data_IF_586316844169
#
_entry.id   IF_586316844169
#
_cell.length_a   1.000
_cell.length_b   1.000
_cell.length_c   1.000
_cell.angle_alpha   90.00
_cell.angle_beta   90.00
_cell.angle_gamma   90.00
#
_symmetry.space_group_name_H-M   'P 1'
#
loop_
_entity.id
_entity.type
_entity.pdbx_description
1 polymer ?
#
# COMPACT_ATOMS: atom_id res chain seq x y z
N UNK A 1 -50.06 -51.11 34.45
CA UNK A 1 -50.76 -51.39 33.32
C UNK A 1 -51.84 -50.47 33.06
N UNK A 2 -51.82 -49.53 31.77
CA UNK A 2 -52.67 -49.45 30.84
C UNK A 2 -54.13 -48.78 31.13
N UNK A 3 -54.64 -48.02 30.38
CA UNK A 3 -54.50 -47.91 29.18
C UNK A 3 -55.10 -46.57 28.34
N UNK A 4 -55.07 -45.59 27.29
CA UNK A 4 -55.38 -44.83 26.45
C UNK A 4 -56.86 -45.35 26.13
N UNK A 5 -57.96 -45.09 26.04
CA UNK A 5 -58.68 -45.08 24.19
C UNK A 5 -58.68 -43.25 23.91
N UNK A 6 -58.37 -42.96 22.77
CA UNK A 6 -58.22 -42.95 21.68
C UNK A 6 -60.06 -42.83 21.20
N UNK A 7 -60.26 -42.02 19.44
CA UNK A 7 -60.86 -41.41 18.69
C UNK A 7 -62.23 -40.68 19.00
N UNK A 8 -62.41 -39.37 17.72
CA UNK A 8 -61.73 -39.48 16.45
C UNK A 8 -62.67 -38.05 16.15
N UNK A 9 -62.51 -37.78 15.03
CA UNK A 9 -63.16 -36.52 14.24
C UNK A 9 -63.83 -35.24 14.59
N UNK A 10 -63.63 -34.62 13.43
CA UNK A 10 -63.02 -34.47 12.30
C UNK A 10 -63.21 -32.66 11.73
N UNK A 11 -62.70 -32.80 10.92
CA UNK A 11 -62.25 -31.30 9.64
C UNK A 11 -62.92 -29.85 9.98
N UNK A 12 -61.79 -29.04 9.07
CA UNK A 12 -62.13 -27.70 8.07
C UNK A 12 -61.27 -26.60 9.30
N UNK A 13 -60.51 -26.30 8.63
CA UNK A 13 -59.84 -25.94 7.27
C UNK A 13 -59.30 -25.18 7.41
N UNK A 14 -57.84 -24.08 7.81
CA UNK A 14 -57.66 -22.74 7.65
C UNK A 14 -55.70 -23.01 7.45
N UNK A 15 -55.79 -22.96 5.97
CA UNK A 15 -53.75 -22.92 5.53
C UNK A 15 -53.84 -21.53 5.83
N UNK A 16 -52.78 -20.93 7.06
CA UNK A 16 -51.42 -20.01 6.83
C UNK A 16 -50.51 -20.47 6.64
N UNK A 17 -49.47 -20.46 5.89
CA UNK A 17 -48.30 -20.80 5.83
C UNK A 17 -47.38 -19.71 6.94
N UNK A 18 -46.65 -19.87 8.11
CA UNK A 18 -45.94 -19.46 8.57
C UNK A 18 -43.95 -19.47 7.42
N UNK A 19 -44.58 -18.91 6.22
CA UNK A 19 -42.08 -18.89 5.47
C UNK A 19 -41.72 -18.24 6.87
N UNK A 20 -41.36 -19.21 7.62
CA UNK A 20 -39.65 -18.63 8.14
C UNK A 20 -38.63 -18.09 6.94
N UNK A 21 -38.78 -16.92 7.03
CA UNK A 21 -37.73 -16.32 6.19
C UNK A 21 -36.48 -16.94 7.24
N UNK A 22 -35.52 -17.26 6.65
CA UNK A 22 -34.09 -17.36 7.44
C UNK A 22 -33.42 -15.82 6.99
N UNK A 23 -32.87 -15.29 7.73
CA UNK A 23 -32.18 -14.37 6.96
C UNK A 23 -30.86 -14.48 6.12
N UNK A 24 -31.09 -14.43 5.21
CA UNK A 24 -30.22 -14.81 4.09
C UNK A 24 -28.80 -13.55 4.45
N UNK A 25 -28.02 -14.46 4.77
CA UNK A 25 -26.47 -13.74 4.79
C UNK A 25 -26.35 -12.73 3.80
N UNK A 26 -26.30 -11.23 4.16
CA UNK A 26 -26.13 -10.42 3.06
C UNK A 26 -24.89 -10.56 2.62
N UNK A 27 -24.03 -10.39 1.57
CA UNK A 27 -23.02 -10.41 0.96
C UNK A 27 -22.93 -8.94 1.25
N UNK A 28 -22.07 -8.26 2.20
CA UNK A 28 -21.91 -6.85 2.38
C UNK A 28 -21.55 -6.26 1.01
N UNK A 29 -22.77 -5.48 0.29
CA UNK A 29 -21.86 -5.03 -0.61
C UNK A 29 -21.06 -3.93 -0.96
N UNK A 30 -19.94 -3.98 -1.71
CA UNK A 30 -18.48 -3.17 -1.91
C UNK A 30 -19.35 -1.55 -1.30
N UNK A 31 -18.66 -1.42 -0.05
CA UNK A 31 -19.20 0.07 -0.10
C UNK A 31 -18.66 1.07 -0.83
N UNK A 32 -20.19 1.66 -1.21
CA UNK A 32 -20.88 2.50 -2.14
C UNK A 32 -19.70 3.90 -1.38
N UNK A 33 -18.92 4.15 -2.55
CA UNK A 33 -17.64 4.65 -2.76
C UNK A 33 -17.95 6.08 -1.68
N UNK A 34 -17.23 6.27 -0.37
CA UNK A 34 -17.47 7.09 0.43
C UNK A 34 -17.48 8.67 0.19
N UNK A 35 -18.81 8.84 -0.50
CA UNK A 35 -19.52 10.41 -0.40
C UNK A 35 -19.72 10.91 1.13
N UNK A 36 -19.11 10.06 2.20
CA UNK A 36 -19.42 10.74 3.86
C UNK A 36 -17.85 11.12 4.61
N UNK A 37 -17.07 10.84 3.69
CA UNK A 37 -16.03 11.31 4.37
C UNK A 37 -16.06 12.86 4.88
N UNK A 38 -15.80 12.85 6.13
CA UNK A 38 -15.80 14.65 6.04
C UNK A 38 -16.59 14.75 7.67
N UNK A 39 -15.94 16.02 8.38
CA UNK A 39 -15.92 16.81 10.01
C UNK A 39 -17.31 15.86 10.50
N UNK A 40 -17.81 15.30 11.46
CA UNK A 40 -18.60 14.74 12.09
C UNK A 40 -18.96 13.19 11.68
N UNK A 41 -18.74 12.86 10.56
CA UNK A 41 -19.16 11.68 9.70
C UNK A 41 -18.15 11.13 10.45
N UNK A 42 -18.98 9.52 10.48
CA UNK A 42 -18.54 8.17 11.46
C UNK A 42 -18.02 7.62 9.90
N UNK A 43 -17.12 6.62 9.86
CA UNK A 43 -16.15 6.20 8.70
C UNK A 43 -16.13 4.79 9.27
N UNK A 44 -16.65 3.84 9.20
CA UNK A 44 -16.35 2.11 8.95
C UNK A 44 -14.99 1.89 8.93
N UNK A 45 -14.58 1.08 9.85
CA UNK A 45 -13.25 0.95 9.67
C UNK A 45 -13.63 -0.93 9.23
N UNK A 46 -13.03 -1.75 8.63
CA UNK A 46 -13.00 -2.77 8.83
C UNK A 46 -11.71 -3.76 8.87
N UNK A 47 -11.24 -4.73 9.15
CA UNK A 47 -10.32 -5.87 9.18
C UNK A 47 -9.79 -6.43 7.81
N UNK A 48 -8.67 -7.36 7.72
CA UNK A 48 -8.12 -7.90 6.49
C UNK A 48 -9.48 -8.82 5.81
N UNK A 49 -10.33 -9.23 6.48
CA UNK A 49 -11.42 -10.02 6.31
C UNK A 49 -12.27 -9.51 5.75
N UNK A 50 -12.53 -8.09 5.92
CA UNK A 50 -13.19 -7.01 4.81
C UNK A 50 -14.57 -6.73 6.12
N UNK A 51 -14.66 -7.63 7.40
CA UNK A 51 -15.64 -7.32 8.01
C UNK A 51 -15.40 -6.17 9.15
N UNK A 52 -16.28 -5.36 9.38
CA UNK A 52 -16.67 -4.26 10.34
C UNK A 52 -16.16 -4.12 11.38
N UNK A 53 -15.20 -3.39 11.98
CA UNK A 53 -14.70 -3.89 13.42
C UNK A 53 -14.81 -2.56 14.02
N UNK A 54 -15.36 -1.25 13.72
CA UNK A 54 -15.74 -0.37 14.13
C UNK A 54 -15.84 1.10 13.92
N UNK A 55 -16.02 2.15 13.69
CA UNK A 55 -15.87 3.50 13.48
C UNK A 55 -14.77 4.49 13.83
N UNK A 56 -14.68 5.54 12.98
CA UNK A 56 -13.49 6.41 13.45
C UNK A 56 -14.50 7.69 12.69
N UNK A 57 -14.45 8.89 13.55
CA UNK A 57 -15.01 9.88 12.95
C UNK A 57 -14.11 11.28 13.64
N UNK A 58 -13.78 11.83 12.80
CA UNK A 58 -13.03 13.29 13.13
C UNK A 58 -14.03 14.04 13.49
N UNK A 59 -14.00 14.71 14.38
CA UNK A 59 -15.06 15.67 15.24
C UNK A 59 -14.86 16.92 14.88
N UNK A 60 -13.54 17.45 14.92
CA UNK A 60 -12.93 18.61 14.79
C UNK A 60 -11.57 18.52 14.34
N UNK A 61 -10.47 19.89 13.29
CA UNK A 61 -9.47 20.09 13.23
C UNK A 61 -9.51 21.41 13.12
N UNK A 62 -8.46 21.80 14.31
CA UNK A 62 -8.27 22.81 15.04
C UNK A 62 -6.41 23.14 13.99
N UNK A 63 -6.47 24.26 13.38
CA UNK A 63 -5.42 25.11 12.84
C UNK A 63 -5.51 26.74 12.89
N UNK A 64 -4.60 27.35 13.49
CA UNK A 64 -3.05 26.64 14.01
C UNK A 64 -3.83 26.37 15.98
N UNK A 65 -3.69 25.26 16.64
CA UNK A 65 -3.87 25.35 17.67
C UNK A 65 -2.89 25.51 18.77
N UNK A 66 -2.99 26.19 19.59
CA UNK A 66 -2.42 27.12 20.76
C UNK A 66 -2.73 26.74 21.70
N UNK A 67 -3.42 25.54 22.78
CA UNK A 67 -3.83 25.06 23.51
C UNK A 67 -2.61 24.02 24.09
N UNK A 68 -1.59 24.38 23.80
CA UNK A 68 -0.13 23.47 24.63
C UNK A 68 0.09 24.09 25.67
N UNK A 69 0.46 23.36 26.33
CA UNK A 69 1.40 24.12 27.42
C UNK A 69 2.53 25.19 26.79
N UNK A 70 2.40 26.29 27.62
CA UNK A 70 3.38 27.82 26.98
C UNK A 70 4.77 27.08 27.54
N UNK A 71 5.45 26.01 28.24
CA UNK A 71 6.57 25.97 28.13
C UNK A 71 6.91 24.64 27.37
N UNK A 72 6.29 23.97 26.50
CA UNK A 72 6.34 23.43 25.56
C UNK A 72 6.06 23.83 23.93
N UNK A 73 6.37 25.33 23.76
CA UNK A 73 5.85 25.78 22.20
C UNK A 73 6.04 24.81 20.90
N UNK A 74 5.31 25.11 19.63
CA UNK A 74 6.29 24.45 18.86
C UNK A 74 7.11 24.76 18.81
N UNK A 75 8.51 24.25 17.78
CA UNK A 75 9.07 23.92 17.47
C UNK A 75 9.54 26.10 16.25
N UNK A 76 10.57 26.77 16.19
CA UNK A 76 10.78 27.87 15.49
C UNK A 76 10.58 27.57 13.75
N UNK A 77 9.39 28.50 13.82
CA UNK A 77 8.74 28.57 12.12
C UNK A 77 7.80 26.94 11.88
N UNK A 78 7.31 26.55 13.04
CA UNK A 78 6.35 25.26 12.91
C UNK A 78 5.12 25.50 13.70
N UNK A 79 3.63 25.16 13.75
CA UNK A 79 2.45 25.17 14.60
C UNK A 79 2.12 23.63 14.52
N UNK A 80 1.04 24.03 16.04
CA UNK A 80 0.44 22.37 15.94
C UNK A 80 -1.09 22.56 15.16
N UNK A 81 -1.27 21.71 14.70
CA UNK A 81 -2.35 20.94 14.06
C UNK A 81 -3.23 20.57 15.05
N UNK A 82 -4.21 20.27 15.35
CA UNK A 82 -4.74 19.06 16.17
C UNK A 82 -6.01 18.61 15.58
N UNK A 83 -6.15 17.23 15.59
CA UNK A 83 -7.34 16.66 14.98
C UNK A 83 -7.94 16.28 16.68
N UNK A 84 -9.64 16.37 16.42
CA UNK A 84 -10.10 15.26 17.48
C UNK A 84 -10.70 14.20 16.55
N UNK A 85 -10.10 13.20 17.16
CA UNK A 85 -10.96 11.68 16.83
C UNK A 85 -11.87 11.25 17.67
N UNK A 86 -12.92 10.45 17.04
CA UNK A 86 -13.33 9.71 17.80
C UNK A 86 -13.48 8.10 17.32
N UNK A 87 -13.55 7.42 18.55
CA UNK A 87 -13.31 5.86 17.94
C UNK A 87 -14.40 5.31 18.57
N UNK A 88 -15.60 3.88 17.60
CA UNK A 88 -16.28 3.41 18.35
C UNK A 88 -15.99 1.82 17.94
N UNK A 89 -15.85 1.25 19.17
CA UNK A 89 -15.56 -0.01 18.69
C UNK A 89 -17.37 -0.95 18.75
N UNK A 90 -18.21 -0.77 17.82
CA UNK A 90 -19.58 -0.58 17.73
C UNK A 90 -19.95 -1.34 16.72
N UNK A 91 -19.05 -2.91 16.57
CA UNK A 91 -19.05 -3.52 15.42
C UNK A 91 -19.22 -5.20 16.50
N UNK A 92 -18.75 -5.10 17.83
CA UNK A 92 -19.35 -6.04 18.24
C UNK A 92 -17.76 -6.91 18.90
N UNK A 93 -17.03 -6.25 18.17
CA UNK A 93 -15.40 -7.28 18.14
C UNK A 93 -14.20 -5.89 18.86
N UNK A 94 -13.33 -6.42 19.17
CA UNK A 94 -12.49 -5.05 19.72
C UNK A 94 -11.81 -4.45 19.29
N UNK A 95 -11.20 -3.00 19.12
CA UNK A 95 -10.61 -2.51 17.99
C UNK A 95 -9.38 -1.66 18.69
N UNK A 96 -8.28 -1.78 18.23
CA UNK A 96 -7.09 -1.52 18.54
C UNK A 96 -6.86 -0.04 17.92
N UNK A 97 -6.56 1.25 19.19
CA UNK A 97 -6.27 2.22 18.12
C UNK A 97 -4.87 3.13 18.96
N UNK A 98 -4.15 3.99 18.22
CA UNK A 98 -3.33 4.91 18.50
C UNK A 98 -3.41 6.06 17.81
N UNK A 99 -2.54 6.83 18.58
CA UNK A 99 -2.14 8.06 18.15
C UNK A 99 -1.76 8.34 16.39
N UNK A 100 -0.73 7.22 16.35
CA UNK A 100 -0.30 7.36 14.87
C UNK A 100 -0.58 6.69 13.76
N UNK A 101 -2.14 5.82 14.22
CA UNK A 101 -2.78 5.37 13.27
C UNK A 101 -3.59 6.17 12.30
N UNK A 102 -3.69 7.59 13.09
CA UNK A 102 -3.73 9.18 12.46
C UNK A 102 -3.39 9.69 11.60
N UNK A 103 -3.27 10.06 10.53
CA UNK A 103 -2.21 10.43 9.26
C UNK A 103 -3.16 11.63 8.77
N UNK A 104 -2.43 12.80 8.65
CA UNK A 104 -2.30 13.93 8.84
C UNK A 104 -2.02 14.39 6.81
N UNK A 105 -2.79 14.32 5.98
CA UNK A 105 -2.26 15.28 4.69
C UNK A 105 -1.98 16.41 4.12
N UNK A 106 -0.96 17.18 3.39
CA UNK A 106 -1.08 18.59 3.36
C UNK A 106 -1.39 19.09 1.92
N UNK A 107 -1.42 19.99 1.18
CA UNK A 107 -1.47 20.47 -0.07
C UNK A 107 -0.40 20.09 -0.96
N UNK A 108 0.47 19.73 -0.63
CA UNK A 108 1.44 19.22 -0.85
C UNK A 108 1.81 17.83 -1.27
N UNK A 109 0.69 16.59 -0.61
CA UNK A 109 0.22 15.59 -0.47
C UNK A 109 1.63 14.77 0.65
N UNK A 110 2.00 15.58 1.34
CA UNK A 110 3.02 14.89 2.64
C UNK A 110 2.14 14.80 3.72
N UNK A 111 2.32 13.49 3.99
CA UNK A 111 1.94 12.90 4.97
C UNK A 111 2.62 12.75 6.46
N UNK A 112 1.57 13.36 7.39
CA UNK A 112 2.52 14.05 8.49
C UNK A 112 1.80 13.09 9.35
N UNK A 113 3.10 12.40 10.28
CA UNK A 113 2.45 11.75 11.84
C UNK A 113 2.19 12.03 12.61
N UNK A 114 1.81 11.80 13.62
CA UNK A 114 1.59 12.09 14.70
C UNK A 114 2.48 12.70 16.02
N UNK A 115 2.60 14.00 16.33
CA UNK A 115 3.88 14.00 17.43
C UNK A 115 2.86 14.01 18.51
N UNK A 116 3.74 14.02 19.90
CA UNK A 116 2.99 14.36 20.83
C UNK A 116 3.28 15.28 21.41
N UNK A 117 1.58 15.79 22.17
CA UNK A 117 1.21 17.13 22.47
C UNK A 117 0.90 17.06 24.36
N UNK A 118 1.78 18.16 24.74
CA UNK A 118 2.09 18.45 25.73
C UNK A 118 0.83 19.64 26.40
N UNK A 119 0.11 18.87 26.44
CA UNK A 119 -0.95 19.20 27.45
C UNK A 119 -1.26 20.31 28.82
N UNK A 120 -1.77 21.15 28.74
CA UNK A 120 -2.23 21.93 29.97
C UNK A 120 -2.98 21.18 30.98
N UNK A 121 -2.39 21.15 32.34
CA UNK A 121 -3.12 20.47 33.64
C UNK A 121 -4.36 20.25 33.29
N UNK A 122 -5.21 21.50 33.39
CA UNK A 122 -6.49 21.93 32.57
C UNK A 122 -7.31 21.30 31.52
N UNK A 123 -6.76 20.63 30.38
CA UNK A 123 -7.22 20.28 29.19
C UNK A 123 -8.47 19.65 29.51
N UNK A 124 -9.72 19.81 28.96
CA UNK A 124 -10.71 18.94 28.82
C UNK A 124 -10.84 17.78 27.93
N UNK A 125 -10.07 17.79 27.21
CA UNK A 125 -9.83 16.70 26.19
C UNK A 125 -8.69 16.27 26.06
N UNK A 126 -7.95 14.97 26.88
CA UNK A 126 -6.71 14.32 26.80
C UNK A 126 -6.52 13.91 25.23
N UNK A 127 -4.96 14.08 25.07
CA UNK A 127 -4.07 13.80 24.15
C UNK A 127 -4.54 12.27 23.82
N UNK A 128 -4.90 11.79 22.85
CA UNK A 128 -5.14 10.22 22.79
C UNK A 128 -4.34 9.25 23.16
N UNK A 129 -4.22 8.29 24.00
CA UNK A 129 -3.22 6.82 24.20
C UNK A 129 -3.28 6.25 23.58
N UNK A 130 -2.86 4.99 23.04
CA UNK A 130 -3.06 3.77 22.36
C UNK A 130 -3.44 2.61 23.29
N UNK A 131 -4.43 2.09 22.97
CA UNK A 131 -5.60 1.07 23.44
C UNK A 131 -6.23 0.42 23.23
N UNK A 132 -6.69 -0.97 23.48
CA UNK A 132 -7.60 -1.68 23.08
C UNK A 132 -8.85 -1.60 23.65
N UNK A 133 -9.63 -1.05 22.29
CA UNK A 133 -11.35 -0.85 22.99
C UNK A 133 -12.29 -1.89 23.05
N UNK A 134 -12.70 -1.89 24.16
CA UNK A 134 -13.73 -3.53 24.44
C UNK A 134 -15.01 -3.18 23.58
N UNK A 135 -15.55 -4.43 23.01
CA UNK A 135 -16.77 -3.84 22.34
C UNK A 135 -17.83 -3.04 22.95
N UNK A 136 -18.43 -2.41 21.72
CA UNK A 136 -19.29 -1.18 22.61
C UNK A 136 -18.90 -0.09 23.00
N UNK A 137 -17.25 -0.09 23.39
CA UNK A 137 -17.03 1.29 24.13
C UNK A 137 -16.75 2.35 22.65
N UNK A 138 -16.53 2.99 23.65
CA UNK A 138 -16.33 4.64 23.03
C UNK A 138 -14.81 5.35 23.38
N UNK A 139 -14.23 5.98 22.57
CA UNK A 139 -13.02 7.00 23.18
C UNK A 139 -13.03 8.25 22.38
N UNK A 140 -12.18 9.67 23.05
CA UNK A 140 -12.16 10.11 21.79
C UNK A 140 -11.36 11.18 22.98
N UNK A 141 -9.96 11.78 21.66
CA UNK A 141 -8.87 12.65 22.46
C UNK A 141 -8.54 13.18 21.53
N UNK A 142 -7.41 13.93 21.61
CA UNK A 142 -6.46 14.84 20.55
C UNK A 142 -4.99 13.69 20.03
N UNK A 143 -5.32 14.13 18.66
CA UNK A 143 -4.11 14.02 17.95
C UNK A 143 -3.27 15.12 17.32
N UNK A 144 -1.96 15.63 18.31
CA UNK A 144 -1.78 16.66 17.19
C UNK A 144 -0.29 16.10 16.45
N UNK A 145 -0.48 17.21 15.27
CA UNK A 145 0.56 17.23 14.13
C UNK A 145 1.52 18.65 13.98
N UNK A 146 2.48 18.69 14.59
CA UNK A 146 3.83 19.68 14.54
C UNK A 146 4.01 20.13 12.95
N UNK A 147 3.76 20.81 12.48
CA UNK A 147 3.83 21.45 10.60
C UNK A 147 4.54 22.65 10.40
N UNK A 148 5.40 23.05 9.08
CA UNK A 148 5.59 24.31 9.16
C UNK A 148 4.62 25.28 9.08
N UNK A 149 4.59 26.81 9.05
CA UNK A 149 4.20 27.85 8.98
C UNK A 149 2.98 27.87 7.87
N UNK A 150 4.07 27.13 6.75
CA UNK A 150 3.11 27.37 5.36
C UNK A 150 2.42 26.26 4.94
N UNK A 151 2.10 25.57 5.90
CA UNK A 151 1.21 23.94 5.60
C UNK A 151 -0.03 23.95 5.51
N UNK A 152 -0.86 23.95 4.55
CA UNK A 152 -2.13 23.84 5.42
C UNK A 152 -3.05 22.25 5.37
N UNK A 153 -3.39 21.18 5.82
CA UNK A 153 -4.45 20.16 6.15
C UNK A 153 -5.42 20.18 5.11
N UNK A 154 -5.10 19.04 3.90
CA UNK A 154 -6.03 18.99 3.22
C UNK A 154 -7.13 17.70 3.36
N UNK A 155 -6.27 16.65 4.18
CA UNK A 155 -7.18 15.23 4.49
C UNK A 155 -6.62 14.71 5.66
N UNK A 156 -7.40 14.24 6.26
CA UNK A 156 -7.22 13.45 7.31
C UNK A 156 -7.24 11.33 7.10
N UNK A 157 -6.52 11.15 7.28
CA UNK A 157 -6.46 9.22 7.22
C UNK A 157 -6.31 8.50 8.46
N UNK A 158 -7.06 7.55 8.02
CA UNK A 158 -6.90 6.45 9.26
C UNK A 158 -6.13 5.29 8.30
N UNK A 159 -5.18 5.01 9.38
CA UNK A 159 -3.76 4.15 8.77
C UNK A 159 -4.08 3.15 9.39
N UNK A 160 -4.82 1.72 9.39
CA UNK A 160 -4.70 0.85 10.61
C UNK A 160 -3.61 -0.35 10.14
N UNK A 161 -3.19 -0.07 8.94
CA UNK A 161 -1.61 -1.10 8.51
C UNK A 161 -1.27 -0.02 7.08
N UNK A 162 0.10 -0.38 6.91
CA UNK A 162 0.90 0.51 5.84
C UNK A 162 0.81 0.37 4.68
N UNK A 163 -0.28 -0.15 4.47
CA UNK A 163 -0.71 -0.62 2.87
C UNK A 163 -2.26 0.00 2.85
N UNK A 164 -2.83 0.23 3.81
CA UNK A 164 -4.56 1.15 3.58
C UNK A 164 -4.72 2.16 4.64
N UNK A 165 -5.13 3.27 3.36
CA UNK A 165 -5.23 5.05 4.12
C UNK A 165 -6.52 5.06 4.22
N UNK A 166 -7.67 5.30 4.63
CA UNK A 166 -8.97 5.18 5.34
C UNK A 166 -8.87 6.55 4.83
N UNK A 167 -9.56 7.86 4.35
CA UNK A 167 -10.26 8.53 4.31
C UNK A 167 -11.12 8.99 5.23
N UNK A 168 -10.99 10.08 6.01
CA UNK A 168 -12.03 9.85 7.70
C UNK A 168 -12.40 11.21 7.00
N UNK A 169 -11.83 12.33 6.81
CA UNK A 169 -12.29 13.47 6.90
C UNK A 169 -11.25 14.08 5.56
N UNK A 170 -12.47 14.95 4.32
CA UNK A 170 -11.53 15.66 3.18
C UNK A 170 -12.05 17.67 4.46
N UNK A 171 -11.21 18.42 4.11
CA UNK A 171 -10.15 19.96 4.81
C UNK A 171 -11.17 20.18 3.31
N UNK A 172 -10.37 20.08 2.28
CA UNK A 172 -10.25 20.69 0.73
C UNK A 172 -10.87 19.54 0.39
N UNK A 173 -11.49 20.19 -0.73
CA UNK A 173 -11.98 19.14 -1.77
C UNK A 173 -10.76 19.23 -2.64
N UNK A 174 -10.91 17.98 -2.97
CA UNK A 174 -9.37 18.36 -3.78
C UNK A 174 -9.95 16.92 -5.06
N UNK A 175 -10.48 17.52 -6.30
CA UNK A 175 -10.95 16.66 -7.32
C UNK A 175 -10.11 15.64 -7.71
N UNK A 176 -9.43 14.30 -7.90
CA UNK A 176 -8.74 13.94 -8.84
C UNK A 176 -8.49 14.18 -10.20
N UNK A 177 -7.45 14.17 -10.45
CA UNK A 177 -6.65 14.65 -11.40
C UNK A 177 -7.64 13.75 -13.04
N UNK A 178 -8.42 14.17 -13.86
CA UNK A 178 -8.84 13.41 -15.22
C UNK A 178 -7.74 12.99 -15.83
N UNK A 179 -7.69 11.41 -15.93
CA UNK A 179 -6.70 10.91 -17.08
C UNK A 179 -6.56 11.71 -18.26
N UNK A 180 -5.07 11.92 -18.69
CA UNK A 180 -4.29 13.24 -19.57
C UNK A 180 -4.01 14.25 -19.00
N UNK A 181 -4.16 14.70 -17.87
CA UNK A 181 -3.86 15.64 -17.30
C UNK A 181 -2.51 15.81 -16.30
N UNK A 182 -1.53 16.36 -16.81
CA UNK A 182 -0.10 16.37 -16.55
C UNK A 182 0.06 17.09 -14.70
N UNK A 183 0.76 16.38 -13.96
CA UNK A 183 0.28 16.65 -12.74
C UNK A 183 2.33 16.72 -12.48
N UNK A 184 2.47 17.89 -11.74
CA UNK A 184 4.06 18.13 -11.10
C UNK A 184 4.30 17.06 -10.24
N UNK A 185 5.55 16.42 -10.59
CA UNK A 185 6.24 15.40 -9.59
C UNK A 185 7.64 15.59 -8.93
N UNK A 186 7.70 15.73 -7.95
CA UNK A 186 9.17 15.64 -7.36
C UNK A 186 9.37 13.94 -6.98
N UNK A 187 10.59 13.39 -7.38
CA UNK A 187 11.10 11.84 -7.47
C UNK A 187 11.67 12.15 -6.03
N UNK A 188 12.14 10.81 -5.75
CA UNK A 188 12.48 10.46 -4.56
C UNK A 188 14.22 11.32 -4.19
N UNK A 189 14.67 11.33 -5.15
CA UNK A 189 16.05 11.78 -5.07
C UNK A 189 15.83 13.64 -5.15
N UNK A 190 14.76 14.16 -5.37
CA UNK A 190 14.19 15.50 -5.47
C UNK A 190 14.40 16.38 -6.51
N UNK A 191 14.51 15.39 -7.54
CA UNK A 191 14.15 15.95 -9.08
C UNK A 191 12.43 16.31 -9.69
N UNK A 192 12.51 17.14 -9.98
CA UNK A 192 11.38 17.57 -10.44
C UNK A 192 10.90 17.57 -11.71
N UNK A 193 9.99 16.97 -12.16
CA UNK A 193 8.95 16.90 -13.46
C UNK A 193 7.64 16.36 -13.22
N UNK A 194 6.94 16.05 -14.49
CA UNK A 194 5.85 15.85 -15.07
C UNK A 194 5.44 14.72 -14.72
N UNK A 195 4.07 14.34 -14.55
CA UNK A 195 3.57 13.05 -14.62
C UNK A 195 2.32 13.18 -15.18
N UNK A 196 2.24 12.45 -16.57
CA UNK A 196 0.88 12.51 -16.87
C UNK A 196 0.22 10.66 -17.57
N UNK A 197 -0.49 10.59 -16.35
CA UNK A 197 -1.55 9.34 -16.44
C UNK A 197 -2.25 9.39 -17.65
N UNK A 198 -2.04 8.33 -18.87
CA UNK A 198 -2.29 8.06 -20.49
C UNK A 198 -3.56 7.48 -20.26
N UNK A 199 -3.93 6.64 -19.58
CA UNK A 199 -5.03 5.39 -19.92
C UNK A 199 -4.63 4.45 -18.46
N UNK A 200 -5.73 4.23 -18.00
CA UNK A 200 -5.87 2.95 -17.36
C UNK A 200 -6.94 2.26 -17.99
N UNK A 201 -6.45 0.87 -17.87
CA UNK A 201 -7.66 -0.14 -18.29
C UNK A 201 -8.34 -1.11 -16.53
N UNK A 202 -8.99 -1.47 -16.92
CA UNK A 202 -9.83 -2.13 -15.73
C UNK A 202 -11.11 -2.75 -16.33
N UNK A 203 -11.31 -4.24 -16.33
CA UNK A 203 -10.29 -5.14 -16.08
C UNK A 203 -9.47 -5.12 -17.24
N UNK A 204 -7.85 -5.33 -17.26
CA UNK A 204 -6.66 -5.68 -17.73
C UNK A 204 -6.43 -7.52 -18.11
N UNK A 205 -6.96 -7.47 -19.81
CA UNK A 205 -7.06 -8.74 -20.70
C UNK A 205 -5.45 -9.19 -21.06
N UNK A 206 -4.52 -8.02 -20.71
CA UNK A 206 -3.61 -8.07 -22.06
C UNK A 206 -2.41 -8.90 -21.51
N UNK A 207 -2.64 -9.90 -20.82
CA UNK A 207 -1.64 -10.69 -19.83
C UNK A 207 -1.46 -11.81 -20.95
N UNK A 208 -0.32 -12.27 -20.59
CA UNK A 208 0.42 -13.55 -21.00
C UNK A 208 -0.46 -14.58 -19.89
N UNK A 209 -1.13 -15.86 -20.93
CA UNK A 209 -2.09 -16.73 -20.05
C UNK A 209 -1.10 -17.52 -19.18
N UNK A 210 0.27 -18.01 -18.98
CA UNK A 210 1.23 -18.34 -18.22
C UNK A 210 1.23 -17.51 -16.97
N UNK A 211 0.64 -16.14 -17.11
CA UNK A 211 0.77 -15.74 -15.73
C UNK A 211 -0.74 -14.97 -15.78
N UNK A 212 -1.87 -16.35 -14.93
CA UNK A 212 -2.75 -16.52 -14.93
C UNK A 212 -3.20 -15.06 -13.64
N UNK A 213 -4.00 -14.16 -13.49
CA UNK A 213 -4.47 -13.58 -12.90
C UNK A 213 -4.60 -14.27 -11.43
N UNK A 214 -4.11 -13.97 -9.71
CA UNK A 214 -4.50 -14.63 -8.66
C UNK A 214 -5.97 -15.01 -8.56
N UNK A 215 -5.93 -15.84 -7.70
CA UNK A 215 -7.66 -16.22 -7.51
C UNK A 215 -8.18 -15.37 -6.87
N UNK A 216 -9.44 -14.45 -7.32
CA UNK A 216 -10.44 -14.29 -6.74
C UNK A 216 -10.25 -12.46 -7.14
N UNK A 217 -8.78 -12.36 -8.47
CA UNK A 217 -8.47 -11.31 -9.05
C UNK A 217 -8.92 -10.33 -9.73
N UNK A 218 -8.71 -9.28 -10.12
CA UNK A 218 -8.54 -9.27 -11.59
C UNK A 218 -7.06 -8.40 -12.39
N UNK A 219 -6.63 -8.17 -13.15
CA UNK A 219 -5.47 -7.24 -13.45
C UNK A 219 -5.96 -5.63 -13.63
N UNK A 220 -5.35 -4.50 -13.49
CA UNK A 220 -5.39 -3.19 -13.60
C UNK A 220 -4.30 -2.96 -14.61
N UNK A 221 -4.55 -2.21 -15.75
CA UNK A 221 -3.21 -1.78 -16.57
C UNK A 221 -3.22 0.04 -16.05
N UNK A 222 -2.02 0.71 -16.37
CA UNK A 222 -2.09 2.26 -16.51
C UNK A 222 -1.09 2.41 -16.82
N UNK A 223 -0.96 3.13 -18.65
CA UNK A 223 0.20 3.95 -19.06
C UNK A 223 0.78 5.41 -18.72
N UNK A 224 1.76 5.60 -18.05
CA UNK A 224 2.09 7.03 -18.24
C UNK A 224 3.00 7.41 -18.57
N UNK A 225 3.39 8.83 -18.60
CA UNK A 225 4.37 9.45 -19.42
C UNK A 225 4.68 10.84 -18.34
N UNK A 226 6.32 9.89 -17.52
CA UNK A 226 6.98 11.21 -17.17
C UNK A 226 8.18 11.74 -17.83
N UNK A 227 8.17 13.34 -17.50
CA UNK A 227 8.49 14.46 -18.23
C UNK A 227 9.73 15.06 -17.68
N UNK A 228 10.72 15.04 -17.96
CA UNK A 228 11.92 16.13 -16.78
C UNK A 228 11.82 17.28 -17.28
N UNK A 229 11.24 18.29 -16.47
CA UNK A 229 10.86 19.80 -16.62
C UNK A 229 11.80 20.72 -15.74
N UNK A 230 13.19 20.04 -14.99
CA UNK A 230 14.10 20.65 -14.95
C UNK A 230 15.34 20.77 -15.52
N UNK A 231 16.35 21.52 -15.17
CA UNK A 231 17.64 21.45 -15.47
C UNK A 231 18.31 20.33 -14.84
N UNK A 232 17.78 19.75 -13.53
CA UNK A 232 18.38 18.69 -12.90
C UNK A 232 18.41 17.10 -13.48
N UNK A 233 18.36 16.28 -12.84
CA UNK A 233 18.34 14.97 -12.51
C UNK A 233 16.86 14.37 -12.32
N UNK A 234 16.25 13.66 -13.29
CA UNK A 234 15.16 13.08 -12.86
C UNK A 234 14.62 11.93 -13.10
N UNK A 235 14.20 10.93 -12.10
CA UNK A 235 13.68 9.53 -11.61
C UNK A 235 12.83 9.32 -12.47
N UNK A 236 12.32 8.01 -12.90
CA UNK A 236 10.88 7.65 -12.99
C UNK A 236 11.13 6.07 -12.03
N UNK A 237 10.11 6.09 -11.15
CA UNK A 237 9.97 4.87 -9.94
C UNK A 237 8.24 4.14 -10.54
N UNK A 238 8.54 2.98 -11.03
CA UNK A 238 7.29 2.32 -11.20
C UNK A 238 7.09 1.80 -9.40
N UNK A 239 7.83 1.65 -9.01
CA UNK A 239 7.63 0.90 -6.99
C UNK A 239 6.81 1.88 -6.26
N UNK A 240 7.40 3.41 -6.48
CA UNK A 240 6.55 4.80 -5.75
C UNK A 240 4.69 4.39 -6.56
N UNK A 241 4.63 3.80 -7.48
CA UNK A 241 3.32 3.80 -7.86
C UNK A 241 2.03 3.11 -7.49
N UNK A 242 0.62 3.79 -7.17
CA UNK A 242 -0.37 3.09 -5.91
C UNK A 242 -1.50 3.31 -6.74
N UNK A 243 -2.30 1.94 -6.76
CA UNK A 243 -3.66 2.09 -6.74
C UNK A 243 -4.29 2.04 -5.96
N UNK A 244 -5.33 2.83 -5.59
CA UNK A 244 -6.15 2.81 -4.23
C UNK A 244 -7.81 2.48 -4.65
N UNK A 245 -8.06 1.64 -3.36
CA UNK A 245 -9.50 1.11 -4.05
C UNK A 245 -10.50 1.90 -2.87
N UNK A 246 -11.54 1.71 -2.80
CA UNK A 246 -12.82 2.73 -2.24
C UNK A 246 -12.62 2.00 -0.61
N UNK A 247 -11.96 1.41 0.00
CA UNK A 247 -11.78 0.67 1.18
C UNK A 247 -10.69 1.28 1.49
N UNK A 248 -9.73 2.27 1.01
CA UNK A 248 -8.54 2.38 1.25
C UNK A 248 -7.06 2.01 1.12
N UNK A 249 -7.36 0.33 0.92
CA UNK A 249 -6.59 -0.31 0.25
C UNK A 249 -5.93 -0.11 -0.84
N UNK A 250 -4.14 0.11 -0.87
CA UNK A 250 -3.24 0.63 -1.33
C UNK A 250 -2.85 -0.61 -2.31
N UNK A 251 -2.95 -1.23 -3.42
CA UNK A 251 -2.11 -1.64 -4.61
C UNK A 251 -0.86 -1.73 -4.95
N UNK A 252 -0.08 -2.24 -4.81
CA UNK A 252 1.46 -1.85 -6.04
C UNK A 252 1.72 -2.93 -6.77
N UNK A 253 2.19 -2.42 -7.96
CA UNK A 253 2.49 -2.94 -8.96
C UNK A 253 2.80 -4.25 -9.38
N UNK A 254 2.60 -5.00 -9.73
CA UNK A 254 2.80 -6.79 -10.12
C UNK A 254 3.52 -6.70 -11.52
N UNK A 255 5.09 -7.72 -11.51
CA UNK A 255 5.59 -7.79 -12.70
C UNK A 255 4.45 -8.68 -13.17
N UNK A 256 4.13 -8.81 -14.58
CA UNK A 256 3.56 -9.81 -15.42
C UNK A 256 3.67 -9.26 -16.91
N UNK A 257 3.98 -10.72 -17.49
CA UNK A 257 4.26 -10.56 -19.01
C UNK A 257 2.92 -10.16 -19.78
N UNK A 258 3.41 -9.05 -20.50
CA UNK A 258 2.23 -8.54 -21.45
C UNK A 258 1.94 -9.08 -23.20
N UNK A 259 1.01 -8.72 -23.33
CA UNK A 259 1.13 -9.40 -24.61
C UNK A 259 0.02 -8.00 -25.81
N UNK A 260 0.43 -8.70 -26.73
CA UNK A 260 -0.26 -7.89 -28.22
C UNK A 260 0.21 -6.61 -27.94
N UNK A 261 -0.96 -5.73 -28.50
CA UNK A 261 -0.36 -4.40 -28.60
C UNK A 261 0.21 -3.58 -27.13
N UNK A 262 -0.51 -4.31 -26.31
CA UNK A 262 0.45 -3.34 -24.77
C UNK A 262 1.19 -3.00 -24.97
N UNK A 263 2.51 -3.85 -26.06
CA UNK A 263 4.03 -3.96 -26.02
C UNK A 263 4.71 -2.85 -26.58
N UNK A 264 3.72 -1.86 -27.16
CA UNK A 264 4.41 -0.97 -27.52
C UNK A 264 4.52 -0.09 -26.68
N UNK A 265 3.77 0.55 -25.13
CA UNK A 265 4.16 0.89 -24.44
C UNK A 265 5.21 0.07 -23.31
N UNK A 266 6.74 0.33 -23.41
CA UNK A 266 7.62 -1.04 -22.25
C UNK A 266 7.03 -0.62 -21.11
N UNK A 267 7.40 -1.51 -20.25
CA UNK A 267 7.56 -1.90 -19.07
C UNK A 267 8.17 -0.41 -18.20
N UNK A 268 7.61 0.11 -17.53
CA UNK A 268 7.92 1.43 -16.79
C UNK A 268 8.84 0.83 -15.02
N UNK A 269 9.80 0.78 -15.39
CA UNK A 269 11.16 0.89 -14.19
C UNK A 269 11.64 2.04 -14.05
N UNK A 270 12.79 1.85 -13.26
CA UNK A 270 13.77 2.64 -12.84
C UNK A 270 14.52 3.23 -13.65
N UNK A 271 14.67 4.49 -14.14
CA UNK A 271 15.14 5.25 -15.31
C UNK A 271 15.65 6.78 -14.91
N UNK A 272 17.19 7.11 -15.55
CA UNK A 272 17.16 8.59 -15.52
C UNK A 272 16.98 9.23 -16.44
N UNK A 273 16.47 10.60 -17.02
CA UNK A 273 15.68 10.92 -17.92
C UNK A 273 16.53 12.79 -17.43
N UNK A 274 17.08 12.70 -18.60
CA UNK A 274 17.90 14.27 -18.71
C UNK A 274 16.95 15.26 -18.99
N UNK A 275 17.34 16.40 -19.00
CA UNK A 275 16.90 17.77 -19.26
C UNK A 275 15.78 17.68 -20.36
N UNK A 276 14.41 17.50 -20.09
CA UNK A 276 13.48 17.97 -21.48
C UNK A 276 13.09 16.48 -21.98
N UNK A 277 13.96 15.29 -21.62
CA UNK A 277 13.44 14.29 -21.72
C UNK A 277 12.28 13.31 -21.34
N UNK A 278 11.45 12.83 -21.74
CA UNK A 278 10.16 11.76 -21.91
C UNK A 278 10.36 10.48 -21.46
N UNK A 279 9.72 9.73 -20.81
CA UNK A 279 9.63 7.93 -20.98
C UNK A 279 8.11 7.93 -21.01
N UNK A 280 7.80 7.19 -21.45
CA UNK A 280 6.14 6.76 -21.53
C UNK A 280 6.33 5.37 -20.86
N UNK A 281 5.77 5.12 -20.01
CA UNK A 281 5.98 3.08 -19.18
C UNK A 281 4.23 2.99 -18.84
N UNK A 282 4.38 1.75 -18.70
CA UNK A 282 3.04 0.55 -18.11
C UNK A 282 3.47 0.41 -16.79
N UNK A 283 2.11 -0.28 -16.39
CA UNK A 283 2.24 -0.72 -14.74
C UNK A 283 1.02 -1.70 -14.78
N UNK A 284 1.38 -2.96 -14.73
CA UNK A 284 0.05 -3.51 -13.95
C UNK A 284 -0.14 -4.00 -12.83
N UNK A 285 -1.35 -3.88 -12.03
CA UNK A 285 -1.78 -4.31 -10.27
C UNK A 285 -3.15 -5.17 -10.97
N UNK A 286 -2.54 -6.19 -9.45
CA UNK A 286 -3.74 -7.14 -9.28
C UNK A 286 -4.18 -6.72 -8.25
N UNK A 287 -5.62 -6.57 -8.17
CA UNK A 287 -6.82 -6.39 -7.42
C UNK A 287 -8.27 -6.96 -7.09
N UNK A 288 -8.22 -7.36 -6.26
CA UNK A 288 -9.73 -7.96 -5.86
C UNK A 288 -10.85 -7.67 -6.52
N UNK A 289 -11.18 -8.88 -7.05
CA UNK A 289 -12.04 -9.18 -8.72
C UNK A 289 -13.24 -7.96 -8.17
N UNK A 290 -14.16 -7.76 -7.15
CA UNK A 290 -15.21 -6.57 -6.98
C UNK A 290 -14.43 -5.96 -5.97
N UNK A 291 -13.59 -5.20 -6.22
CA UNK A 291 -12.68 -4.09 -5.70
C UNK A 291 -13.06 -2.49 -6.74
N UNK A 292 -13.65 -1.18 -5.94
CA UNK A 292 -13.85 -0.57 -6.49
C UNK A 292 -12.73 0.78 -6.79
N UNK A 293 -12.36 1.02 -7.17
CA UNK A 293 -11.50 1.35 -7.63
C UNK A 293 -11.35 2.96 -7.32
N UNK A 294 -10.89 4.05 -6.82
CA UNK A 294 -11.12 5.30 -6.49
C UNK A 294 -10.14 6.22 -7.33
N UNK A 295 -8.68 5.74 -7.84
CA UNK A 295 -7.67 6.98 -8.01
C UNK A 295 -6.21 5.51 -8.43
N UNK A 296 -5.48 6.54 -9.23
CA UNK A 296 -3.95 5.96 -9.18
C UNK A 296 -3.07 7.62 -8.41
N UNK A 297 -2.18 7.09 -7.55
CA UNK A 297 -1.28 7.97 -6.66
C UNK A 297 0.30 7.16 -6.69
N UNK A 298 1.06 8.35 -5.92
CA UNK A 298 2.39 8.38 -6.29
C UNK A 298 2.81 8.21 -4.69
N UNK A 299 3.63 7.61 -4.45
CA UNK A 299 4.57 7.62 -2.63
C UNK A 299 6.34 8.20 -3.10
N UNK A 300 6.80 8.61 -4.24
CA UNK A 300 8.01 8.56 -4.03
C UNK A 300 9.37 8.51 -2.95
N UNK A 301 8.92 8.98 -2.18
CA UNK A 301 9.51 9.16 -0.51
C UNK A 301 8.99 7.99 0.47
N UNK A 302 7.95 7.36 0.52
CA UNK A 302 7.05 6.76 1.58
C UNK A 302 6.18 7.89 2.15
N UNK A 303 6.46 8.78 2.28
CA UNK A 303 6.08 10.15 2.97
C UNK A 303 5.16 11.05 2.40
N UNK A 304 4.65 10.89 1.06
CA UNK A 304 4.02 11.57 0.09
C UNK A 304 2.80 10.41 -0.44
N UNK A 305 1.82 11.19 -0.61
CA UNK A 305 0.44 10.18 -1.36
C UNK A 305 -0.12 11.31 -2.31
N UNK A 306 1.02 11.62 -3.26
CA UNK A 306 0.56 12.44 -4.59
C UNK A 306 -0.53 11.92 -5.84
N UNK A 307 -1.92 12.84 -5.93
CA UNK A 307 -3.05 12.04 -6.68
C UNK A 307 -2.53 12.41 -8.48
N UNK A 308 -2.23 11.19 -8.82
CA UNK A 308 -2.06 11.48 -10.06
C UNK A 308 -3.44 11.34 -11.19
N UNK A 309 -4.45 10.20 -10.76
CA UNK A 309 -5.36 10.37 -11.67
C UNK A 309 -6.37 9.89 -11.10
N UNK A 310 -7.99 10.02 -11.26
CA UNK A 310 -9.08 9.18 -11.09
C UNK A 310 -8.97 7.88 -11.40
N UNK A 311 -9.39 6.76 -11.22
CA UNK A 311 -9.79 5.84 -11.35
C UNK A 311 -11.47 5.63 -12.53
N UNK A 312 -11.28 5.08 -13.90
CA UNK A 312 -12.07 4.76 -14.74
C UNK A 312 -13.69 5.11 -14.07
N UNK A 313 -14.48 5.54 -14.41
CA UNK A 313 -15.65 5.00 -13.76
C UNK A 313 -16.51 6.08 -12.55
N UNK A 314 -15.56 6.66 -12.26
CA UNK A 314 -15.66 8.22 -11.05
C UNK A 314 -15.53 9.18 -12.35
N UNK A 315 -17.14 9.57 -12.74
CA UNK A 315 -17.40 10.53 -13.03
C UNK A 315 -17.20 11.80 -12.26
N UNK A 316 -16.36 13.33 -12.56
CA UNK A 316 -16.83 14.01 -11.87
C UNK A 316 -17.68 14.76 -12.83
N UNK A 317 -18.64 15.49 -11.69
CA UNK A 317 -20.18 16.53 -11.84
C UNK A 317 -19.90 17.09 -12.85
N UNK A 318 -19.71 16.53 -14.42
CA UNK A 318 -19.52 17.48 -15.40
C UNK A 318 -21.21 18.34 -15.58
N UNK A 319 -20.63 19.43 -15.12
CA UNK A 319 -21.73 20.86 -16.19
C UNK A 319 -22.02 20.74 -17.37
N UNK A 320 -23.02 19.85 -17.79
CA UNK A 320 -24.00 19.75 -19.29
C UNK A 320 -23.21 21.09 -19.85
N UNK A 321 -22.57 20.97 -21.06
CA UNK A 321 -22.38 21.87 -22.08
C UNK A 321 -22.66 20.79 -23.35
N UNK A 322 -24.03 20.87 -23.99
CA UNK A 322 -24.18 19.72 -25.27
C UNK A 322 -23.65 20.90 -26.45
N UNK A 323 -22.87 20.10 -27.23
CA UNK A 323 -22.63 20.36 -28.36
C UNK A 323 -22.87 19.04 -29.73
N UNK A 324 -23.62 19.08 -30.56
CA UNK A 324 -24.39 18.11 -30.99
C UNK A 324 -22.96 17.13 -32.16
N UNK A 325 -23.51 15.60 -32.62
CA UNK A 325 -22.92 15.01 -33.49
C UNK A 325 -22.65 15.49 -34.96
N UNK A 326 -21.86 15.11 -35.53
CA UNK A 326 -21.65 14.65 -37.24
C UNK A 326 -20.84 13.48 -37.19
N UNK A 327 -21.57 12.65 -38.01
CA UNK A 327 -21.03 11.38 -37.96
C UNK A 327 -20.01 11.52 -39.66
N UNK A 328 -18.56 10.67 -39.75
CA UNK A 328 -18.06 10.83 -41.13
C UNK A 328 -17.37 9.43 -41.36
N UNK A 329 -18.23 8.69 -42.26
CA UNK A 329 -17.71 7.72 -42.92
C UNK A 329 -16.12 6.94 -42.95
N UNK A 330 -16.60 5.08 -42.76
CA UNK A 330 -16.11 3.96 -43.50
C UNK A 330 -15.27 3.90 -44.48
N UNK A 331 -14.19 3.54 -44.26
CA UNK A 331 -13.31 2.96 -45.51
C UNK A 331 -13.63 1.58 -45.59
N UNK A 332 -13.33 0.84 -46.97
CA UNK A 332 -13.27 -0.40 -47.54
C UNK A 332 -12.36 -1.51 -46.70
N UNK A 333 -12.57 -2.58 -46.63
CA UNK A 333 -11.66 -3.20 -46.82
C UNK A 333 -11.01 -4.19 -48.14
N UNK A 334 -9.50 -4.17 -47.82
CA UNK A 334 -8.92 -4.94 -49.45
C UNK A 334 -7.63 -5.78 -48.81
N UNK A 335 -7.82 -6.91 -49.06
CA UNK A 335 -7.37 -8.24 -49.19
C UNK A 335 -5.90 -8.61 -49.84
N UNK A 336 -5.37 -8.72 -49.04
CA UNK A 336 -3.70 -9.26 -49.47
C UNK A 336 -3.42 -10.50 -49.20
N UNK A 337 -3.27 -11.29 -50.31
CA UNK A 337 -2.89 -12.56 -49.63
C UNK A 337 -1.21 -13.10 -49.30
N UNK A 338 -1.51 -14.18 -48.90
CA UNK A 338 -0.05 -14.96 -48.02
C UNK A 338 0.93 -15.48 -48.90
N UNK A 339 1.92 -15.78 -48.69
CA UNK A 339 2.90 -16.31 -49.08
C UNK A 339 3.31 -17.60 -48.49
N UNK A 340 3.52 -18.73 -48.97
CA UNK A 340 4.05 -20.17 -48.44
C UNK A 340 5.78 -20.00 -47.71
N UNK A 341 5.72 -20.34 -46.34
CA UNK A 341 7.19 -20.50 -45.57
C UNK A 341 8.19 -21.64 -46.51
N UNK A 342 9.48 -21.17 -46.53
CA UNK A 342 10.44 -22.48 -46.52
C UNK A 342 10.91 -23.15 -45.57
N UNK A 343 11.70 -23.82 -45.73
CA UNK A 343 12.37 -25.29 -44.65
C UNK A 343 13.21 -24.31 -43.78
N UNK A 344 13.29 -24.84 -42.45
CA UNK A 344 13.98 -24.20 -41.63
C UNK A 344 15.12 -25.45 -40.94
N UNK A 345 16.31 -24.67 -41.45
CA UNK A 345 17.75 -25.86 -41.07
C UNK A 345 18.16 -26.00 -39.51
N UNK A 346 17.95 -26.63 -38.73
CA UNK A 346 18.11 -26.81 -37.17
C UNK A 346 19.21 -25.88 -36.84
N UNK A 347 19.35 -25.52 -35.69
CA UNK A 347 20.47 -24.73 -35.20
C UNK A 347 21.09 -25.60 -33.68
N UNK A 348 22.44 -24.97 -33.03
CA UNK A 348 23.20 -26.42 -32.20
C UNK A 348 23.04 -25.74 -31.14
N UNK A 349 22.87 -26.84 -30.26
CA UNK A 349 22.80 -27.09 -28.75
C UNK A 349 23.04 -25.20 -27.74
N UNK A 350 21.82 -25.16 -27.22
CA UNK A 350 21.55 -24.14 -26.03
C UNK A 350 22.58 -24.16 -24.71
N UNK A 351 23.40 -23.18 -24.27
CA UNK A 351 24.05 -22.88 -23.62
C UNK A 351 23.11 -22.40 -22.44
N UNK A 352 23.67 -22.93 -21.03
CA UNK A 352 22.56 -22.48 -19.97
C UNK A 352 22.75 -21.32 -19.92
N UNK A 353 21.20 -20.80 -19.93
CA UNK A 353 21.29 -19.06 -19.49
C UNK A 353 21.51 -18.70 -18.03
N UNK A 354 22.27 -18.09 -17.87
CA UNK A 354 23.11 -17.23 -16.67
C UNK A 354 22.06 -16.54 -16.01
N UNK A 355 21.26 -15.76 -16.88
CA UNK A 355 20.20 -15.52 -16.08
C UNK A 355 18.62 -16.12 -15.39
N UNK A 356 18.40 -17.14 -15.39
CA UNK A 356 17.79 -18.05 -14.99
C UNK A 356 17.97 -18.18 -14.25
N UNK A 357 19.48 -18.75 -13.43
CA UNK A 357 20.16 -19.66 -12.75
C UNK A 357 19.98 -18.14 -11.14
N UNK A 358 20.18 -16.60 -11.45
CA UNK A 358 20.57 -15.48 -11.01
C UNK A 358 19.09 -15.31 -10.63
N UNK A 359 17.73 -15.17 -11.41
CA UNK A 359 16.80 -15.00 -11.14
C UNK A 359 15.85 -16.42 -10.03
N UNK A 360 16.69 -17.57 -9.74
CA UNK A 360 15.51 -18.50 -9.09
C UNK A 360 16.26 -18.26 -7.95
N UNK A 361 17.97 -17.80 -7.55
CA UNK A 361 18.71 -17.67 -6.59
C UNK A 361 17.87 -15.93 -5.54
N UNK A 362 17.13 -15.44 -6.63
CA UNK A 362 17.53 -13.94 -5.85
C UNK A 362 15.33 -14.10 -5.74
N UNK A 363 14.45 -14.84 -5.90
CA UNK A 363 13.72 -15.14 -5.72
C UNK A 363 13.70 -15.91 -4.22
N UNK A 364 14.41 -16.83 -3.89
CA UNK A 364 14.86 -17.90 -3.00
C UNK A 364 15.57 -16.73 -1.68
N UNK A 365 16.64 -15.83 -2.27
CA UNK A 365 16.69 -14.52 -1.31
C UNK A 365 16.00 -13.49 -0.99
N UNK A 366 14.61 -13.61 -1.56
CA UNK A 366 13.64 -12.62 -1.15
C UNK A 366 13.34 -12.91 0.02
N UNK A 367 12.48 -14.25 0.28
CA UNK A 367 11.88 -15.04 0.70
C UNK A 367 12.88 -15.12 2.49
N UNK A 368 13.76 -15.20 1.83
CA UNK A 368 14.81 -15.28 3.11
C UNK A 368 15.14 -13.89 4.16
N UNK A 369 14.97 -12.73 3.42
CA UNK A 369 14.96 -11.25 3.76
C UNK A 369 13.53 -11.23 4.57
N UNK A 370 12.40 -11.23 3.94
CA UNK A 370 10.73 -11.41 4.71
C UNK A 370 11.44 -12.17 5.83
N UNK A 371 11.90 -13.63 6.05
CA UNK A 371 11.64 -14.30 7.60
C UNK A 371 13.08 -13.30 8.10
N UNK A 372 14.07 -12.43 7.41
CA UNK A 372 14.75 -11.90 8.83
C UNK A 372 14.18 -10.48 9.55
N UNK A 373 13.55 -10.32 8.24
CA UNK A 373 12.45 -8.64 8.85
C UNK A 373 11.36 -9.29 9.70
N UNK A 374 11.01 -10.27 9.53
CA UNK A 374 9.74 -10.69 10.93
C UNK A 374 10.46 -11.07 12.25
N UNK A 375 11.64 -11.51 11.86
CA UNK A 375 12.33 -12.20 13.25
C UNK A 375 13.20 -11.14 13.76
N UNK A 376 12.90 -9.98 13.14
CA UNK A 376 13.91 -8.69 13.67
C UNK A 376 12.66 -7.68 14.64
N UNK A 377 11.16 -7.73 13.86
CA UNK A 377 10.00 -7.62 14.14
C UNK A 377 10.12 -8.10 15.55
N UNK A 378 9.98 -9.60 16.04
CA UNK A 378 9.83 -10.61 16.85
C UNK A 378 11.08 -10.29 18.14
N UNK A 379 12.32 -10.03 17.68
CA UNK A 379 13.66 -9.30 18.72
C UNK A 379 12.59 -8.23 19.08
N UNK A 380 12.63 -6.99 18.44
CA UNK A 380 12.04 -5.73 19.00
C UNK A 380 10.78 -5.83 19.90
N UNK A 381 10.05 -6.86 19.99
CA UNK A 381 8.63 -6.93 20.71
C UNK A 381 9.44 -7.77 22.21
N UNK A 382 10.64 -8.64 21.96
CA UNK A 382 10.96 -9.40 22.96
C UNK A 382 11.39 -8.99 24.25
N UNK A 383 10.39 -8.87 25.49
CA UNK A 383 10.63 -8.69 26.70
C UNK A 383 11.50 -9.25 28.01
N UNK A 384 12.22 -10.48 27.29
CA UNK A 384 12.75 -11.44 27.62
C UNK A 384 14.18 -12.02 27.30
N UNK A 385 15.20 -12.18 27.86
CA UNK A 385 16.41 -12.37 27.43
C UNK A 385 16.21 -13.82 27.04
N UNK A 386 15.71 -14.77 27.04
CA UNK A 386 15.66 -15.95 26.72
C UNK A 386 15.14 -15.97 24.92
N UNK A 387 13.96 -15.54 25.07
CA UNK A 387 13.49 -15.04 23.60
C UNK A 387 14.83 -14.72 22.73
N UNK A 388 15.42 -13.34 23.04
CA UNK A 388 16.01 -12.57 22.40
C UNK A 388 17.38 -13.65 22.02
N UNK A 389 17.61 -14.92 23.11
CA UNK A 389 18.84 -15.35 23.13
C UNK A 389 18.65 -16.82 21.63
N UNK A 390 17.33 -16.82 21.74
CA UNK A 390 17.11 -17.86 20.53
C UNK A 390 16.52 -17.35 19.12
N UNK A 391 16.20 -15.81 19.10
CA UNK A 391 16.26 -15.17 17.52
C UNK A 391 17.22 -15.09 17.35
N UNK A 392 18.56 -14.33 18.29
CA UNK A 392 19.70 -13.98 17.84
C UNK A 392 20.55 -15.35 17.57
N UNK A 393 20.30 -16.75 18.01
CA UNK A 393 20.92 -18.14 17.13
C UNK A 393 19.93 -18.36 16.45
N UNK A 394 18.87 -18.07 15.73
CA UNK A 394 18.32 -18.34 14.71
C UNK A 394 19.18 -17.09 13.64
N UNK A 395 19.39 -15.78 13.83
CA UNK A 395 19.92 -14.82 12.52
C UNK A 395 21.61 -15.76 12.32
N UNK A 396 22.04 -16.11 13.62
CA UNK A 396 23.53 -16.38 13.22
C UNK A 396 23.47 -18.07 12.56
N UNK A 397 21.85 -18.87 12.63
CA UNK A 397 22.01 -19.68 12.20
C UNK A 397 21.57 -19.79 10.40
N UNK A 398 20.97 -18.43 10.10
CA UNK A 398 20.63 -18.18 8.77
C UNK A 398 22.03 -17.51 8.03
N UNK A 399 22.41 -16.75 8.76
CA UNK A 399 24.08 -16.38 7.81
C UNK A 399 24.63 -17.11 7.85
N UNK A 400 24.87 -18.57 8.50
CA UNK A 400 25.58 -18.96 8.03
C UNK A 400 24.58 -20.27 6.75
N UNK A 401 23.89 -20.39 6.84
CA UNK A 401 23.14 -20.73 5.62
C UNK A 401 23.05 -19.92 4.54
N UNK A 402 23.36 -18.81 4.66
CA UNK A 402 23.68 -18.15 3.75
C UNK A 402 24.68 -18.00 2.78
N UNK A 403 25.49 -18.14 4.13
CA UNK A 403 27.54 -18.49 3.73
C UNK A 403 27.67 -19.76 2.74
N UNK A 404 26.74 -20.56 2.78
CA UNK A 404 26.91 -22.29 2.22
C UNK A 404 25.81 -21.85 0.82
N UNK A 405 24.99 -20.67 0.40
CA UNK A 405 24.46 -20.66 -1.16
C UNK A 405 25.24 -20.60 -1.83
N UNK A 406 25.20 -21.43 -3.46
CA UNK A 406 25.69 -20.82 -4.50
C UNK A 406 25.26 -20.02 -4.93
N UNK A 407 26.06 -19.00 -5.06
CA UNK A 407 25.97 -17.44 -5.32
C UNK A 407 26.08 -17.47 -7.09
N UNK A 408 25.05 -17.16 -7.89
CA UNK A 408 25.47 -17.14 -9.60
C UNK A 408 26.16 -15.42 -9.66
N UNK A 409 27.19 -15.36 -10.58
CA UNK A 409 27.59 -14.46 -10.82
C UNK A 409 27.14 -12.82 -11.10
N UNK A 410 27.25 -11.62 -10.28
CA UNK A 410 26.44 -10.56 -10.37
C UNK A 410 25.81 -10.80 -8.74
N UNK A 411 25.67 -11.77 -8.22
CA UNK A 411 24.62 -11.31 -6.93
C UNK A 411 25.73 -11.74 -5.71
N UNK A 412 27.13 -11.91 -5.99
CA UNK A 412 28.16 -11.66 -4.92
C UNK A 412 28.10 -10.62 -3.16
N UNK A 413 28.16 -9.59 -4.14
CA UNK A 413 27.88 -8.36 -3.31
C UNK A 413 26.71 -7.70 -2.47
N UNK A 414 25.71 -8.44 -3.43
CA UNK A 414 24.25 -8.57 -2.24
C UNK A 414 23.99 -10.08 -1.34
N UNK A 415 24.87 -10.99 -2.01
CA UNK A 415 24.71 -11.87 -0.76
C UNK A 415 25.51 -11.23 0.45
N UNK A 416 27.35 -11.24 0.37
CA UNK A 416 27.72 -10.68 1.05
C UNK A 416 27.17 -9.53 1.87
N UNK A 417 26.54 -8.68 1.23
CA UNK A 417 25.45 -7.66 2.29
C UNK A 417 24.75 -8.40 2.95
N UNK A 418 23.79 -9.35 2.67
CA UNK A 418 22.82 -10.11 3.22
C UNK A 418 23.36 -10.89 4.67
N UNK A 419 24.18 -11.62 4.35
CA UNK A 419 25.05 -11.95 5.58
C UNK A 419 25.61 -11.12 6.71
N UNK A 420 26.24 -10.34 6.53
CA UNK A 420 26.93 -8.90 6.95
C UNK A 420 25.83 -8.63 7.80
N UNK A 421 24.40 -8.52 7.63
CA UNK A 421 23.22 -7.53 8.09
C UNK A 421 22.93 -8.84 9.33
N UNK A 422 22.28 -10.19 8.77
CA UNK A 422 22.32 -10.95 9.69
C UNK A 422 23.02 -11.23 10.63
N UNK A 423 24.24 -11.44 10.28
CA UNK A 423 25.52 -11.11 11.73
C UNK A 423 25.51 -9.91 12.73
N UNK A 424 25.07 -8.96 12.06
CA UNK A 424 24.77 -7.62 12.69
C UNK A 424 23.78 -7.70 13.74
N UNK A 425 22.28 -8.55 12.90
CA UNK A 425 20.96 -8.72 13.54
C UNK A 425 21.65 -9.75 14.77
N UNK A 426 22.07 -10.73 14.55
CA UNK A 426 22.36 -11.84 15.62
C UNK A 426 23.11 -11.36 16.61
N UNK A 427 24.15 -10.11 16.67
CA UNK A 427 25.07 -9.94 17.16
C UNK A 427 24.16 -8.43 18.34
N UNK A 428 23.35 -7.46 17.73
CA UNK A 428 22.83 -6.56 18.10
C UNK A 428 21.78 -6.90 19.65
N UNK A 429 20.91 -8.50 18.64
CA UNK A 429 19.99 -8.91 19.47
C UNK A 429 20.95 -9.90 20.80
N UNK A 430 21.59 -10.55 20.35
CA UNK A 430 22.55 -11.38 21.57
C UNK A 430 23.11 -10.08 22.46
N UNK A 431 23.79 -8.76 22.38
CA UNK A 431 23.55 -7.74 22.73
C UNK A 431 22.54 -6.86 23.87
N UNK A 432 21.53 -6.91 23.66
CA UNK A 432 20.22 -7.14 24.09
C UNK A 432 19.63 -7.97 24.98
N UNK A 433 20.32 -9.35 24.62
CA UNK A 433 19.52 -10.14 25.33
C UNK A 433 20.47 -10.37 26.94
N UNK A 434 21.82 -9.99 26.38
CA UNK A 434 23.07 -9.94 27.91
C UNK A 434 22.42 -8.48 28.59
N UNK A 435 22.36 -7.48 28.23
CA UNK A 435 21.67 -5.74 29.02
C UNK A 435 20.54 -6.10 29.24
N UNK A 436 19.27 -6.80 29.11
CA UNK A 436 17.90 -7.50 29.95
C UNK A 436 17.81 -8.77 30.50
N UNK A 437 19.25 -9.67 30.41
CA UNK A 437 19.54 -10.50 31.25
C UNK A 437 20.62 -9.60 32.98
N UNK A 438 20.72 -8.47 32.48
CA UNK A 438 21.68 -7.87 33.79
C UNK A 438 20.60 -6.71 34.49
N UNK A 439 19.46 -6.47 33.87
CA UNK A 439 18.55 -5.74 33.87
C UNK A 439 19.29 -4.02 33.54
N UNK A 440 19.97 -4.26 32.49
CA UNK A 440 20.65 -2.89 31.71
C UNK A 440 19.73 -2.19 30.90
N UNK A 441 19.76 -0.95 30.25
CA UNK A 441 19.09 -0.27 29.01
C UNK A 441 19.59 -1.08 27.39
N UNK A 442 18.62 -1.49 27.07
CA UNK A 442 18.38 -2.09 25.82
C UNK A 442 18.41 -1.27 24.41
N UNK A 443 18.24 -0.13 24.90
CA UNK A 443 17.47 0.43 23.66
C UNK A 443 18.72 0.89 22.72
N UNK A 444 20.11 1.13 22.54
CA UNK A 444 21.21 1.05 21.62
C UNK A 444 21.31 -0.36 21.07
N UNK A 445 21.12 -1.29 21.25
CA UNK A 445 20.33 -2.45 20.86
C UNK A 445 19.69 -2.28 20.04
N UNK A 446 18.52 -2.01 20.56
CA UNK A 446 17.21 -2.02 19.59
C UNK A 446 17.09 -1.04 18.62
N UNK A 447 17.52 -0.28 18.43
CA UNK A 447 18.31 0.54 17.65
C UNK A 447 18.99 0.51 16.43
N UNK A 448 19.56 -0.41 16.73
CA UNK A 448 20.67 -1.62 16.13
C UNK A 448 20.07 -2.37 15.13
N UNK A 449 19.31 -2.98 15.47
CA UNK A 449 18.29 -3.84 15.31
C UNK A 449 17.45 -3.30 13.83
N UNK A 450 17.33 -2.17 14.66
CA UNK A 450 15.88 -1.58 13.66
C UNK A 450 16.84 -0.58 12.11
N UNK A 451 18.10 -0.36 12.56
CA UNK A 451 18.78 0.12 11.25
C UNK A 451 19.02 -0.88 10.45
N UNK A 452 19.30 -2.28 11.12
CA UNK A 452 20.03 -3.18 10.43
C UNK A 452 18.59 -4.05 9.63
N UNK A 453 17.21 -3.90 10.24
CA UNK A 453 15.99 -4.02 9.66
C UNK A 453 15.97 -3.19 8.21
N UNK A 454 16.00 -1.98 8.00
CA UNK A 454 15.94 -0.70 7.34
C UNK A 454 17.31 -1.61 6.08
N UNK A 455 18.12 -1.82 6.26
CA UNK A 455 19.38 -2.54 5.79
C UNK A 455 19.21 -3.66 4.76
N UNK A 456 18.17 -4.51 5.48
CA UNK A 456 17.41 -6.17 5.13
C UNK A 456 16.45 -5.33 3.68
N UNK A 457 15.81 -4.31 3.70
CA UNK A 457 15.12 -3.54 2.64
C UNK A 457 15.81 -2.91 1.47
N UNK A 458 17.13 -2.31 1.63
CA UNK A 458 17.62 -1.75 1.30
C UNK A 458 18.65 -3.11 0.10
N UNK A 459 19.08 -3.93 0.63
CA UNK A 459 19.79 -5.21 0.18
C UNK A 459 18.39 -6.29 -0.93
N UNK A 460 17.03 -5.96 -0.29
CA UNK A 460 16.09 -6.18 -1.16
C UNK A 460 16.00 -5.14 -2.64
N UNK A 461 15.43 -4.28 -2.32
CA UNK A 461 15.90 -3.18 -3.55
C UNK A 461 17.17 -3.92 -4.26
N UNK A 462 18.69 -3.79 -3.58
CA UNK A 462 19.62 -4.00 -4.42
C UNK A 462 19.51 -5.49 -5.46
N UNK A 463 19.14 -6.45 -4.90
CA UNK A 463 18.57 -7.49 -5.53
C UNK A 463 17.61 -7.57 -6.85
N UNK A 464 16.92 -6.91 -6.38
CA UNK A 464 15.82 -6.12 -7.31
C UNK A 464 16.02 -5.25 -8.75
N UNK A 465 17.32 -4.96 -8.44
CA UNK A 465 17.95 -3.91 -9.59
C UNK A 465 19.15 -4.90 -10.45
N UNK A 466 19.76 -6.35 -9.87
CA UNK A 466 20.61 -7.07 -10.22
C UNK A 466 19.85 -7.81 -11.15
N UNK A 467 18.97 -8.12 -10.94
CA UNK A 467 17.53 -8.60 -11.97
C UNK A 467 17.04 -7.62 -13.31
N UNK A 468 16.73 -6.52 -12.73
CA UNK A 468 16.66 -5.73 -14.17
C UNK A 468 17.61 -5.67 -15.36
N UNK A 469 18.96 -5.22 -14.54
CA UNK A 469 20.46 -5.84 -15.73
C UNK A 469 20.31 -7.00 -16.38
N UNK A 470 20.17 -8.29 -15.90
CA UNK A 470 19.90 -9.08 -16.40
C UNK A 470 18.78 -9.84 -17.63
N UNK A 471 17.66 -8.93 -17.71
CA UNK A 471 16.67 -8.66 -18.43
C UNK A 471 17.11 -8.00 -19.70
N UNK A 472 18.14 -6.54 -19.22
CA UNK A 472 17.96 -5.93 -20.44
C UNK A 472 19.40 -6.42 -21.06
N UNK A 473 19.77 -6.91 -20.82
CA UNK A 473 21.04 -7.98 -21.70
C UNK A 473 20.90 -9.21 -22.29
N UNK A 474 19.78 -9.82 -22.65
CA UNK A 474 18.85 -10.96 -22.80
C UNK A 474 18.40 -10.32 -24.20
N UNK A 475 17.50 -9.33 -24.21
CA UNK A 475 16.98 -8.20 -25.21
C UNK A 475 17.69 -7.68 -26.24
N UNK A 476 19.00 -7.52 -26.09
CA UNK A 476 20.08 -6.98 -27.00
C UNK A 476 20.59 -8.14 -28.45
#
# INVERSE_FOLDING_TARGET
MHRIPSMLSLVLGFALLISQALPALAQVDAQEGSTGAGLGSAVPVTNDAGEVIGSVTVAEVIDPFTGVNSDYPAEPGQHYVVVRAIFNADAGTRFDIAPWTIVMQDQHGTLWDSTNLVLPDDAMVPQLTGQTLAPDSRVSGLIGFQVPDDITPTRIYFQPVSSRLILLAELVATTLPPVGTAVPYTDSDGGTGQVTVREIIDPFAGVDPSYPVPEGSRYVYAALTFENTSDGAFHTDSYSLLLQDANGDLWSPEYVSRTGDTLIVPDLGWAQLAPGDRLTGAVVFAVPAGARLTGLFSSPTGEQLLPLAAAPGITAPSTTSGAEETPLAEPTSEVISTPEPAPVTPEPDVAANPCADLQDWLVAGTDRILAAQGLADDARNATDAATLTDISAQFAQMADDEGLVTVPVGGEAAEKALVATLRTLSSATADAATALANGDDASASLDLISRAQDRLAAIQSQMALVTGNCVSAEAG
#
